data_IF_166353301298
#
_entry.id   IF_166353301298
#
_cell.length_a   1.000
_cell.length_b   1.000
_cell.length_c   1.000
_cell.angle_alpha   90.00
_cell.angle_beta   90.00
_cell.angle_gamma   90.00
#
_symmetry.space_group_name_H-M   'P 1'
#
loop_
_entity.id
_entity.type
_entity.pdbx_description
1 polymer ?
#
# COMPACT_ATOMS: atom_id res chain seq x y z
N UNK A 1 79.90 -30.92 8.53
CA UNK A 1 78.83 -31.47 9.52
C UNK A 1 77.71 -30.21 9.14
N UNK A 2 76.51 -30.69 8.41
CA UNK A 2 75.61 -29.60 8.12
C UNK A 2 74.57 -29.21 8.99
N UNK A 3 74.27 -28.53 9.75
CA UNK A 3 73.58 -27.94 11.17
C UNK A 3 71.91 -27.95 10.31
N UNK A 4 71.48 -28.95 10.21
CA UNK A 4 69.88 -28.94 10.22
C UNK A 4 69.45 -27.50 11.07
N UNK A 5 68.94 -26.59 10.84
CA UNK A 5 68.28 -25.32 11.19
C UNK A 5 66.51 -25.59 11.88
N UNK A 6 66.60 -26.67 12.81
CA UNK A 6 65.15 -26.96 12.80
C UNK A 6 64.22 -25.65 13.34
N UNK A 7 63.59 -25.06 12.08
CA UNK A 7 62.56 -24.48 12.05
C UNK A 7 61.24 -24.04 13.19
N UNK A 8 61.92 -23.56 14.74
CA UNK A 8 60.79 -23.85 15.69
C UNK A 8 59.15 -23.90 15.20
N UNK A 9 58.36 -24.97 15.48
CA UNK A 9 56.98 -25.09 15.25
C UNK A 9 55.78 -23.73 16.32
N UNK A 10 56.62 -22.92 16.59
CA UNK A 10 56.00 -21.61 17.42
C UNK A 10 55.40 -20.86 16.66
N UNK A 11 56.26 -20.50 15.68
CA UNK A 11 55.79 -19.46 14.56
C UNK A 11 53.90 -19.60 13.89
N UNK A 12 54.20 -20.59 13.45
CA UNK A 12 53.15 -21.61 12.90
C UNK A 12 51.82 -21.31 13.55
N UNK A 13 51.86 -22.15 14.78
CA UNK A 13 50.92 -22.06 15.66
C UNK A 13 50.18 -20.35 16.29
N UNK A 14 51.42 -19.92 16.08
CA UNK A 14 50.74 -18.36 16.51
C UNK A 14 49.79 -17.73 14.95
N UNK A 15 50.67 -17.70 13.71
CA UNK A 15 49.70 -17.51 12.52
C UNK A 15 48.24 -17.71 12.07
N UNK A 16 48.49 -19.30 12.70
CA UNK A 16 47.40 -20.32 12.16
C UNK A 16 46.17 -19.26 13.28
N UNK A 17 46.55 -18.69 14.51
CA UNK A 17 45.76 -18.56 15.62
C UNK A 17 45.03 -16.76 14.99
N UNK A 18 45.75 -16.16 14.73
CA UNK A 18 45.51 -14.93 13.71
C UNK A 18 44.68 -15.26 12.58
N UNK A 19 45.02 -16.06 11.78
CA UNK A 19 44.41 -16.21 10.82
C UNK A 19 42.54 -16.49 11.12
N UNK A 20 42.60 -17.23 11.97
CA UNK A 20 41.50 -17.83 12.52
C UNK A 20 40.78 -17.10 13.04
N UNK A 21 41.45 -16.02 14.18
CA UNK A 21 40.57 -14.67 14.99
C UNK A 21 40.11 -13.81 13.10
N UNK A 22 41.44 -13.34 12.59
CA UNK A 22 40.77 -12.48 11.40
C UNK A 22 39.39 -13.26 10.66
N UNK A 23 39.23 -14.80 10.60
CA UNK A 23 37.88 -15.11 9.81
C UNK A 23 37.14 -15.30 10.50
N UNK A 24 36.89 -15.40 12.25
CA UNK A 24 35.93 -15.04 12.90
C UNK A 24 35.21 -13.44 13.27
N UNK A 25 36.22 -12.55 13.11
CA UNK A 25 35.57 -11.18 13.22
C UNK A 25 35.11 -10.53 11.56
N UNK A 26 35.69 -11.16 10.59
CA UNK A 26 35.17 -11.06 9.41
C UNK A 26 33.38 -11.87 9.01
N UNK A 27 33.91 -13.21 9.34
CA UNK A 27 32.55 -13.71 9.39
C UNK A 27 31.46 -13.05 9.98
N UNK A 28 31.59 -12.76 11.86
CA UNK A 28 30.74 -11.96 12.96
C UNK A 28 30.31 -10.37 12.06
N UNK A 29 31.67 -9.60 11.29
CA UNK A 29 30.86 -8.27 10.65
C UNK A 29 29.91 -8.87 9.50
N UNK A 30 30.55 -9.60 8.45
CA UNK A 30 29.34 -10.22 7.82
C UNK A 30 27.66 -10.64 8.04
N UNK A 31 28.06 -11.35 9.13
CA UNK A 31 27.27 -11.97 9.93
C UNK A 31 25.89 -10.63 10.16
N UNK A 32 26.85 -9.54 10.84
CA UNK A 32 25.98 -8.67 11.34
C UNK A 32 25.39 -8.01 10.46
N UNK A 33 25.91 -7.45 9.04
CA UNK A 33 25.68 -6.61 8.28
C UNK A 33 24.71 -7.32 7.42
N UNK A 34 24.71 -8.65 7.40
CA UNK A 34 23.50 -9.09 6.86
C UNK A 34 21.82 -9.80 7.31
N UNK A 35 22.19 -9.54 9.24
CA UNK A 35 21.35 -9.91 9.95
C UNK A 35 20.67 -8.09 9.97
N UNK A 36 21.46 -6.82 9.72
CA UNK A 36 20.54 -5.98 9.88
C UNK A 36 19.83 -5.71 8.40
N UNK A 37 20.12 -6.02 7.56
CA UNK A 37 19.91 -5.93 6.08
C UNK A 37 18.53 -6.67 6.49
N UNK A 38 17.91 -8.24 6.72
CA UNK A 38 17.22 -8.52 7.20
C UNK A 38 15.94 -8.15 7.68
N UNK A 39 16.75 -7.82 9.24
CA UNK A 39 16.06 -6.45 10.29
C UNK A 39 15.25 -5.40 9.36
N UNK A 40 16.23 -4.57 8.24
CA UNK A 40 15.63 -3.65 7.67
C UNK A 40 14.34 -3.96 6.53
N UNK A 41 14.65 -4.78 6.03
CA UNK A 41 13.52 -5.80 4.69
C UNK A 41 12.22 -6.38 5.73
N UNK A 42 12.54 -6.89 6.98
CA UNK A 42 11.73 -7.09 7.66
C UNK A 42 10.55 -6.08 8.29
N UNK A 43 11.29 -5.19 8.82
CA UNK A 43 10.40 -3.92 9.20
C UNK A 43 10.06 -3.32 8.41
N UNK A 44 10.63 -2.92 7.13
CA UNK A 44 10.00 -2.15 5.86
C UNK A 44 8.03 -3.04 5.78
N UNK A 45 8.64 -4.71 5.29
CA UNK A 45 7.40 -5.75 5.48
C UNK A 45 6.06 -5.16 6.40
N UNK A 46 6.67 -5.29 7.74
CA UNK A 46 5.65 -5.36 8.46
C UNK A 46 5.24 -3.76 8.27
N UNK A 47 5.63 -2.73 8.56
CA UNK A 47 4.87 -1.01 8.07
C UNK A 47 4.50 -1.23 6.90
N UNK A 48 4.77 -1.89 5.78
CA UNK A 48 4.03 -1.80 4.53
C UNK A 48 2.53 -2.50 4.96
N UNK A 49 2.87 -3.67 5.70
CA UNK A 49 1.09 -4.60 5.93
C UNK A 49 0.54 -3.81 6.78
N UNK A 50 1.18 -2.67 7.92
CA UNK A 50 0.52 -2.07 8.94
C UNK A 50 -0.28 -0.87 8.03
N UNK A 51 0.01 -0.34 7.08
CA UNK A 51 -0.21 0.95 6.54
C UNK A 51 -1.41 0.19 5.41
N UNK A 52 -1.51 -0.64 5.25
CA UNK A 52 -2.31 -1.38 3.98
C UNK A 52 -3.88 -1.80 4.82
N UNK A 53 -3.56 -1.99 5.91
CA UNK A 53 -4.89 -2.67 6.77
C UNK A 53 -4.73 -1.15 7.71
N UNK A 54 -4.64 -0.60 7.84
CA UNK A 54 -4.94 0.95 8.34
C UNK A 54 -5.74 1.17 6.91
N UNK A 55 -5.04 1.53 6.11
CA UNK A 55 -5.97 2.24 4.86
C UNK A 55 -7.45 1.53 4.51
N UNK A 56 -7.57 -0.26 4.57
CA UNK A 56 -8.32 -0.48 4.67
C UNK A 56 -9.28 -0.46 5.72
N UNK A 57 -9.16 -0.61 7.11
CA UNK A 57 -9.68 0.25 8.28
C UNK A 57 -10.66 1.57 7.95
N UNK A 58 -9.84 2.61 7.28
CA UNK A 58 -10.30 4.13 7.05
C UNK A 58 -11.77 3.80 5.74
N UNK A 59 -11.17 2.69 4.84
CA UNK A 59 -12.06 2.51 3.84
C UNK A 59 -13.78 2.16 4.47
N UNK A 60 -13.59 0.74 5.29
CA UNK A 60 -14.57 0.17 6.19
C UNK A 60 -15.41 1.20 6.57
N UNK A 61 -14.78 2.56 7.44
CA UNK A 61 -15.50 3.31 7.87
C UNK A 61 -16.18 4.47 7.45
N UNK A 62 -15.68 4.70 6.11
CA UNK A 62 -16.07 5.57 5.17
C UNK A 62 -17.31 4.50 4.16
N UNK A 63 -17.58 3.62 4.55
CA UNK A 63 -18.38 2.40 3.81
C UNK A 63 -19.15 2.13 4.78
N UNK A 64 -19.22 2.06 5.90
CA UNK A 64 -20.30 2.32 7.30
C UNK A 64 -21.40 3.85 7.07
N UNK A 65 -20.31 4.87 7.04
CA UNK A 65 -20.34 6.23 7.43
C UNK A 65 -21.76 6.58 5.93
N UNK A 66 -21.24 5.87 4.67
CA UNK A 66 -22.07 5.23 2.79
C UNK A 66 -23.54 4.98 3.46
N UNK A 67 -23.30 3.68 3.88
CA UNK A 67 -24.39 2.57 4.57
C UNK A 67 -25.50 3.70 4.80
N UNK A 68 -25.01 4.69 6.09
CA UNK A 68 -26.36 5.17 7.17
C UNK A 68 -26.89 6.27 6.08
N UNK A 69 -26.05 7.06 5.14
CA UNK A 69 -26.42 7.86 4.38
C UNK A 69 -27.27 7.38 3.23
N UNK A 70 -27.07 6.09 3.01
CA UNK A 70 -28.22 5.26 1.85
C UNK A 70 -29.54 4.89 2.23
N UNK A 71 -29.67 4.35 3.72
CA UNK A 71 -30.27 4.02 4.58
C UNK A 71 -31.10 5.22 4.82
N UNK A 72 -30.76 6.41 5.23
CA UNK A 72 -31.46 7.25 5.56
C UNK A 72 -32.18 8.17 3.68
N UNK A 73 -31.18 7.80 2.59
CA UNK A 73 -31.93 8.33 1.48
C UNK A 73 -32.96 7.89 1.24
N UNK A 74 -32.86 6.40 1.73
CA UNK A 74 -34.09 5.92 0.97
C UNK A 74 -35.36 5.86 2.17
N UNK A 75 -35.62 5.95 3.49
CA UNK A 75 -36.64 6.58 3.55
C UNK A 75 -37.56 7.94 3.55
N UNK A 76 -36.31 8.93 3.06
CA UNK A 76 -36.97 10.36 2.57
C UNK A 76 -37.32 9.98 1.31
N UNK A 77 -37.00 8.91 0.18
CA UNK A 77 -37.34 9.14 -1.47
C UNK A 77 -38.93 8.11 -1.88
N UNK A 78 -39.31 9.06 -2.07
CA UNK A 78 -40.51 8.01 -2.88
C UNK A 78 -40.35 7.18 -4.18
N UNK A 79 -39.41 7.77 -4.51
CA UNK A 79 -39.01 7.02 -5.71
C UNK A 79 -37.44 7.23 -6.15
N UNK A 80 -36.99 6.40 -7.57
CA UNK A 80 -35.88 5.67 -7.58
C UNK A 80 -35.01 7.17 -7.85
N UNK A 81 -35.40 7.97 -8.67
CA UNK A 81 -35.29 9.23 -8.84
C UNK A 81 -34.61 10.16 -8.15
N UNK A 82 -35.53 10.16 -6.99
CA UNK A 82 -35.20 11.46 -6.21
C UNK A 82 -34.50 10.65 -4.77
N UNK A 83 -33.95 9.35 -4.86
CA UNK A 83 -33.05 8.48 -4.25
C UNK A 83 -31.93 9.08 -4.18
N UNK A 84 -31.23 9.06 -5.71
CA UNK A 84 -30.25 9.32 -6.38
C UNK A 84 -29.70 10.92 -6.35
N UNK A 85 -30.86 11.75 -6.39
CA UNK A 85 -30.78 12.72 -5.98
C UNK A 85 -30.40 13.54 -4.77
N UNK A 86 -31.00 12.55 -3.85
CA UNK A 86 -30.94 12.80 -2.49
C UNK A 86 -29.52 12.20 -2.29
N UNK A 87 -28.96 10.90 -2.78
CA UNK A 87 -27.49 10.54 -2.74
C UNK A 87 -26.36 11.67 -3.24
N UNK A 88 -26.49 12.11 -4.31
CA UNK A 88 -25.35 13.11 -4.78
C UNK A 88 -25.25 14.43 -4.07
N UNK A 89 -26.53 14.77 -3.50
CA UNK A 89 -27.05 15.94 -2.56
C UNK A 89 -25.82 15.61 -1.23
N UNK A 90 -26.28 14.48 -0.84
CA UNK A 90 -25.48 13.89 0.30
C UNK A 90 -24.11 13.71 0.41
N UNK A 91 -23.27 13.05 -0.64
CA UNK A 91 -22.03 13.28 -1.20
C UNK A 91 -21.73 13.84 -1.27
N UNK A 92 -21.84 15.57 -1.86
CA UNK A 92 -21.19 16.41 -2.56
C UNK A 92 -20.20 16.59 -1.92
N UNK A 93 -20.28 16.53 -0.12
CA UNK A 93 -19.10 17.05 0.76
C UNK A 93 -17.88 16.48 0.48
N UNK A 94 -16.87 16.60 -0.33
CA UNK A 94 -15.67 16.46 -0.36
C UNK A 94 -14.78 16.38 0.96
N UNK A 95 -14.78 15.74 1.64
CA UNK A 95 -13.87 15.52 2.44
C UNK A 95 -12.17 15.28 1.93
N UNK A 96 -11.75 16.04 2.92
CA UNK A 96 -10.63 16.50 2.27
C UNK A 96 -8.95 14.99 2.07
N UNK A 97 -9.42 14.33 3.13
CA UNK A 97 -8.37 13.23 3.31
C UNK A 97 -8.45 12.01 2.53
N UNK A 98 -9.57 11.98 2.18
CA UNK A 98 -9.77 10.34 1.37
C UNK A 98 -10.43 11.54 -0.05
N UNK A 99 -10.10 10.65 -1.15
CA UNK A 99 -10.68 11.15 -2.25
C UNK A 99 -12.07 10.20 -2.71
N UNK A 100 -12.99 10.84 -2.73
CA UNK A 100 -14.39 10.47 -2.62
C UNK A 100 -14.66 10.80 -3.94
N UNK A 101 -15.42 9.96 -5.22
CA UNK A 101 -15.72 10.65 -6.27
C UNK A 101 -16.61 9.29 -6.09
N UNK A 102 -17.72 10.57 -6.64
CA UNK A 102 -19.33 9.76 -7.11
C UNK A 102 -19.36 10.46 -8.99
N UNK A 103 -19.64 8.96 -9.60
CA UNK A 103 -19.61 8.77 -10.85
C UNK A 103 -21.03 8.70 -11.60
N UNK A 104 -21.98 9.08 -12.59
CA UNK A 104 -23.06 9.10 -12.88
C UNK A 104 -23.02 7.62 -13.87
N UNK A 105 -23.49 6.56 -13.87
CA UNK A 105 -23.59 5.89 -14.96
C UNK A 105 -25.10 6.01 -15.66
N UNK A 106 -24.40 6.83 -16.97
CA UNK A 106 -25.72 6.84 -17.99
C UNK A 106 -25.88 5.79 -18.67
N UNK A 107 -27.01 5.55 -19.11
CA UNK A 107 -27.40 4.83 -20.31
C UNK A 107 -28.32 5.46 -21.25
N UNK A 108 -28.15 5.88 -22.84
CA UNK A 108 -29.40 6.65 -23.12
C UNK A 108 -29.79 8.24 -22.64
N UNK A 109 -29.18 8.75 -22.10
CA UNK A 109 -29.27 10.29 -21.60
C UNK A 109 -30.48 9.74 -20.15
N UNK A 110 -30.30 8.37 -19.50
CA UNK A 110 -30.22 8.70 -18.42
C UNK A 110 -30.17 8.04 -17.19
N UNK A 111 -29.98 8.54 -15.58
CA UNK A 111 -29.12 8.02 -14.89
C UNK A 111 -29.13 6.56 -14.59
N UNK A 112 -28.63 5.61 -14.73
CA UNK A 112 -28.58 3.94 -14.38
C UNK A 112 -28.91 3.49 -13.48
N UNK A 113 -27.73 3.90 -12.60
CA UNK A 113 -26.81 4.04 -11.46
C UNK A 113 -26.00 4.79 -11.01
N UNK A 114 -25.01 4.78 -9.92
CA UNK A 114 -24.20 5.58 -8.90
C UNK A 114 -22.81 4.53 -9.00
N UNK A 115 -21.84 5.15 -9.41
CA UNK A 115 -20.58 4.37 -9.07
C UNK A 115 -20.23 5.06 -7.90
N UNK A 116 -19.41 4.83 -6.74
CA UNK A 116 -18.49 5.53 -5.26
C UNK A 116 -17.61 4.87 -5.55
N UNK A 117 -16.59 5.96 -5.98
CA UNK A 117 -14.86 5.39 -5.67
C UNK A 117 -14.43 5.83 -4.59
N UNK A 118 -13.85 5.22 -3.47
CA UNK A 118 -13.10 5.78 -2.12
C UNK A 118 -11.91 5.19 -2.41
N UNK A 119 -10.82 6.32 -2.47
CA UNK A 119 -9.19 6.25 -2.65
C UNK A 119 -8.38 6.11 -0.91
N UNK A 120 -7.78 5.48 -0.74
CA UNK A 120 -7.14 5.91 0.83
C UNK A 120 -6.09 5.51 0.11
N UNK A 121 -4.62 6.79 0.77
CA UNK A 121 -3.32 6.46 0.34
C UNK A 121 -2.67 5.82 1.52
N UNK A 122 -2.14 4.31 0.77
CA UNK A 122 -1.21 3.57 1.84
C UNK A 122 -0.04 3.42 2.14
N UNK A 123 0.77 4.42 1.15
CA UNK A 123 1.59 4.96 0.89
C UNK A 123 2.52 5.78 -0.04
N UNK A 124 3.79 6.13 -0.17
CA UNK A 124 4.06 7.30 -1.43
C UNK A 124 3.78 7.09 -2.90
N UNK A 125 3.39 5.45 -2.87
CA UNK A 125 3.50 4.53 -4.04
C UNK A 125 2.50 3.47 -4.21
N UNK A 126 2.00 3.18 -3.04
CA UNK A 126 0.87 2.61 -2.89
C UNK A 126 -0.71 3.49 -2.82
N UNK A 127 -1.95 3.24 -3.30
CA UNK A 127 -2.74 3.76 -3.28
C UNK A 127 -4.17 2.56 -3.05
N UNK A 128 -4.96 2.45 -2.17
CA UNK A 128 -5.97 1.75 -2.06
C UNK A 128 -7.62 1.96 -2.46
N UNK A 129 -7.83 1.55 -3.74
CA UNK A 129 -9.00 1.84 -4.46
C UNK A 129 -10.52 1.20 -4.03
N UNK A 130 -11.27 1.40 -3.63
CA UNK A 130 -12.53 0.75 -3.59
C UNK A 130 -13.79 1.32 -4.64
N UNK A 131 -14.09 0.53 -5.13
CA UNK A 131 -15.68 1.20 -6.00
C UNK A 131 -16.76 0.21 -5.42
N UNK A 132 -17.71 1.06 -5.49
CA UNK A 132 -19.13 0.79 -4.84
C UNK A 132 -20.26 0.84 -6.28
N UNK A 133 -20.83 0.23 -6.54
CA UNK A 133 -21.84 0.18 -7.15
C UNK A 133 -23.81 0.17 -6.62
N UNK A 134 -23.98 1.57 -6.35
CA UNK A 134 -25.23 1.79 -5.86
C UNK A 134 -26.53 1.62 -6.40
N UNK A 135 -27.43 0.71 -5.88
CA UNK A 135 -28.19 0.49 -6.77
C UNK A 135 -29.45 0.52 -5.18
N UNK A 136 -30.47 1.25 -6.15
CA UNK A 136 -31.90 1.10 -5.53
C UNK A 136 -32.68 -0.26 -4.93
N UNK A 137 -33.12 -0.38 -3.67
CA UNK A 137 -33.80 -1.17 -3.19
C UNK A 137 -35.16 -1.37 -3.29
N UNK A 138 -35.82 -2.13 -4.21
CA UNK A 138 -36.75 -2.76 -4.70
C UNK A 138 -37.70 -3.60 -3.82
N UNK A 139 -36.76 -3.93 -2.94
CA UNK A 139 -37.48 -5.42 -1.57
C UNK A 139 -36.74 -4.77 -1.01
N UNK A 140 -37.66 -5.09 0.32
CA UNK A 140 -37.22 -4.65 1.63
C UNK A 140 -35.36 -5.78 2.73
N UNK A 141 -35.30 -6.71 1.87
CA UNK A 141 -33.80 -7.02 2.08
C UNK A 141 -33.01 -7.14 0.61
N UNK A 142 -33.22 -6.34 -0.25
CA UNK A 142 -31.80 -5.81 -1.42
C UNK A 142 -30.88 -5.11 -0.52
N UNK A 143 -29.68 -5.00 -0.72
CA UNK A 143 -28.81 -4.49 -0.60
C UNK A 143 -28.55 -3.12 -1.38
N UNK A 144 -28.43 -1.65 -0.29
CA UNK A 144 -28.34 -0.73 -1.04
C UNK A 144 -26.96 -0.34 -2.02
N UNK A 145 -26.03 -1.41 -1.90
CA UNK A 145 -24.60 -1.39 -3.14
C UNK A 145 -24.35 -2.58 -2.96
N UNK A 146 -23.03 -3.01 -3.75
CA UNK A 146 -22.44 -3.87 -4.31
C UNK A 146 -21.19 -3.26 -4.70
N UNK A 147 -19.97 -4.13 -3.74
CA UNK A 147 -18.68 -3.50 -4.21
C UNK A 147 -18.33 -4.27 -5.26
N UNK A 148 -18.12 -3.58 -6.40
CA UNK A 148 -17.49 -4.11 -7.61
C UNK A 148 -15.99 -4.01 -7.56
N UNK A 149 -14.80 -3.42 -6.75
CA UNK A 149 -13.88 -3.59 -7.01
C UNK A 149 -13.08 -2.91 -5.68
N UNK A 150 -12.06 -3.97 -5.06
CA UNK A 150 -11.57 -3.60 -3.57
C UNK A 150 -9.71 -3.82 -4.39
N UNK A 151 -9.00 -3.19 -4.57
CA UNK A 151 -7.81 -3.23 -5.44
C UNK A 151 -6.86 -2.30 -4.82
N UNK A 152 -5.49 -2.52 -4.24
CA UNK A 152 -4.07 -1.96 -3.99
C UNK A 152 -3.68 -1.77 -5.62
N UNK A 153 -3.53 -0.44 -5.74
CA UNK A 153 -2.73 -0.11 -6.87
C UNK A 153 -1.71 0.52 -6.45
N UNK A 154 -0.52 -0.11 -7.44
CA UNK A 154 0.58 0.08 -7.09
C UNK A 154 1.62 1.28 -7.75
N UNK A 155 1.77 2.80 -7.86
CA UNK A 155 2.13 3.74 -8.79
C UNK A 155 3.46 3.05 -9.08
N UNK A 156 4.10 2.48 -10.28
CA UNK A 156 5.46 2.21 -10.38
C UNK A 156 5.88 3.26 -11.55
N UNK A 157 5.42 4.29 -11.55
CA UNK A 157 5.86 6.13 -11.73
C UNK A 157 7.34 5.60 -11.12
N UNK A 158 8.20 5.24 -12.51
CA UNK A 158 9.78 5.46 -12.39
C UNK A 158 9.88 7.09 -12.62
N UNK A 159 10.10 7.57 -11.68
CA UNK A 159 10.28 8.88 -12.11
C UNK A 159 12.30 9.28 -12.69
N UNK A 160 12.47 9.15 -14.02
CA UNK A 160 12.88 8.81 -15.05
C UNK A 160 13.76 9.93 -14.86
N UNK A 161 14.34 10.14 -13.49
CA UNK A 161 15.10 11.89 -13.67
C UNK A 161 16.55 11.67 -14.75
N UNK A 162 15.67 12.17 -15.75
CA UNK A 162 17.04 12.31 -16.59
C UNK A 162 18.07 13.25 -16.43
N UNK A 163 17.89 13.41 -15.47
CA UNK A 163 18.95 14.73 -15.35
C UNK A 163 20.66 13.54 -15.31
N UNK A 164 20.81 13.16 -16.07
CA UNK A 164 22.50 12.81 -16.62
C UNK A 164 23.28 14.46 -16.92
N UNK A 165 24.00 14.26 -16.01
CA UNK A 165 24.79 15.93 -16.15
C UNK A 165 25.98 15.06 -17.01
N UNK A 166 26.13 15.17 -18.25
CA UNK A 166 26.93 15.05 -19.31
C UNK A 166 28.16 15.43 -18.79
N UNK A 167 29.27 15.29 -18.07
CA UNK A 167 30.61 15.59 -18.24
C UNK A 167 31.25 15.02 -19.44
N UNK A 168 30.78 15.89 -20.16
CA UNK A 168 31.90 16.01 -21.39
C UNK A 168 31.68 17.69 -21.67
N UNK A 169 33.28 17.79 -21.30
CA UNK A 169 34.55 17.59 -22.28
C UNK A 169 34.88 18.68 -23.45
N UNK A 170 35.55 19.92 -22.32
CA UNK A 170 35.77 20.78 -23.68
C UNK A 170 36.99 20.72 -24.68
#
# INVERSE_FOLDING_TARGET
>A
MKKRREFSNFGFSTILLTFSMICIVTFSALAFVTANSDYKLSKRVADNNSSYYRACEKAWDEISQIDAILASAYEGSPDKAAYYEAIKTALSDNDTAINKNLAENESNGKVTGLTYTITCTVSDTQTLTVKLDINYPVHRQDAFYKIKQWKLNTDTAFEENDTLNLIGGN
#
